data_IF_460804517031
#
_entry.id   IF_460804517031
#
_cell.length_a   1.000
_cell.length_b   1.000
_cell.length_c   1.000
_cell.angle_alpha   90.00
_cell.angle_beta   90.00
_cell.angle_gamma   90.00
#
_symmetry.space_group_name_H-M   'P 1'
#
loop_
_entity.id
_entity.type
_entity.pdbx_description
1 polymer ?
#
# COMPACT_ATOMS: atom_id res chain seq x y z
N UNK A 1 -1.33 71.47 14.81
CA UNK A 1 -2.98 71.75 14.41
C UNK A 1 -2.65 70.50 13.15
N UNK A 2 -2.79 69.01 13.41
CA UNK A 2 -4.16 68.58 12.65
C UNK A 2 -3.58 67.97 11.06
N UNK A 3 -3.52 66.54 10.89
CA UNK A 3 -3.79 65.19 11.95
C UNK A 3 -4.81 64.38 11.09
N UNK A 4 -3.97 63.14 10.83
CA UNK A 4 -4.21 62.37 10.00
C UNK A 4 -4.90 61.07 10.79
N UNK A 5 -6.49 61.37 10.62
CA UNK A 5 -6.92 60.02 11.29
C UNK A 5 -7.31 58.61 11.12
N UNK A 6 -6.19 57.95 12.01
CA UNK A 6 -6.47 56.55 12.19
C UNK A 6 -7.95 55.99 12.47
N UNK A 7 -8.39 55.21 11.55
CA UNK A 7 -10.00 54.63 12.00
C UNK A 7 -10.04 53.22 13.56
N UNK A 8 -11.03 53.90 14.38
CA UNK A 8 -10.77 53.74 15.45
C UNK A 8 -11.62 51.76 15.32
N UNK A 9 -10.42 51.01 16.25
CA UNK A 9 -10.96 49.89 16.70
C UNK A 9 -11.97 50.15 17.40
N UNK A 10 -13.05 49.45 17.34
CA UNK A 10 -14.16 49.57 18.21
C UNK A 10 -14.49 48.23 18.25
N UNK A 11 -14.75 47.23 18.76
CA UNK A 11 -15.75 46.30 19.50
C UNK A 11 -16.95 47.26 19.72
N UNK A 12 -18.26 46.23 18.78
CA UNK A 12 -19.21 46.11 19.50
C UNK A 12 -20.11 45.01 19.29
N UNK A 13 -19.69 43.66 20.80
CA UNK A 13 -20.56 42.62 20.47
C UNK A 13 -21.99 42.87 20.38
N UNK A 14 -22.93 42.92 19.75
CA UNK A 14 -23.82 42.72 19.70
C UNK A 14 -24.15 41.29 20.46
N UNK A 15 -24.72 40.86 21.89
CA UNK A 15 -24.52 39.56 22.33
C UNK A 15 -26.45 40.18 22.20
N UNK A 16 -27.18 38.69 21.26
CA UNK A 16 -28.14 38.57 21.50
C UNK A 16 -28.24 36.92 20.75
N UNK A 17 -29.16 36.21 21.91
CA UNK A 17 -29.52 35.06 21.98
C UNK A 17 -29.08 33.94 20.97
N UNK A 18 -28.50 32.97 21.01
CA UNK A 18 -28.22 31.96 20.18
C UNK A 18 -29.22 31.49 19.73
N UNK A 19 -30.06 31.17 18.29
CA UNK A 19 -30.88 30.27 17.61
C UNK A 19 -30.04 29.15 16.69
N UNK A 20 -30.13 28.26 16.77
CA UNK A 20 -29.75 27.26 15.42
C UNK A 20 -30.54 27.88 13.94
N UNK A 21 -29.84 27.36 12.76
CA UNK A 21 -30.33 27.84 11.52
C UNK A 21 -31.82 27.19 11.58
N UNK A 22 -32.15 26.53 12.07
CA UNK A 22 -34.04 25.65 12.10
C UNK A 22 -34.46 25.47 13.46
N UNK A 23 -34.09 26.46 14.82
CA UNK A 23 -34.72 26.74 15.34
C UNK A 23 -35.06 25.55 16.15
N UNK A 24 -34.46 24.65 16.71
CA UNK A 24 -34.80 23.15 18.05
C UNK A 24 -33.77 23.67 18.64
N UNK A 25 -33.83 23.54 20.06
CA UNK A 25 -32.87 24.05 21.10
C UNK A 25 -31.89 22.49 20.95
N UNK A 26 -30.59 22.45 21.54
CA UNK A 26 -29.65 21.35 22.01
C UNK A 26 -30.22 20.58 23.20
N UNK A 27 -30.01 19.06 23.02
CA UNK A 27 -30.72 18.25 24.41
C UNK A 27 -29.65 18.21 25.35
N UNK A 28 -30.45 18.51 26.34
CA UNK A 28 -29.94 18.66 27.62
C UNK A 28 -28.56 18.12 28.28
N UNK A 29 -28.38 17.06 27.66
CA UNK A 29 -27.26 16.53 27.86
C UNK A 29 -26.10 16.87 27.70
N UNK A 30 -25.97 17.95 26.91
CA UNK A 30 -24.42 18.54 26.41
C UNK A 30 -24.57 20.15 27.22
N UNK A 31 -25.13 20.37 28.23
CA UNK A 31 -25.48 21.56 28.97
C UNK A 31 -24.02 21.63 30.04
N UNK A 32 -22.71 21.21 29.36
CA UNK A 32 -21.72 22.10 30.65
C UNK A 32 -20.59 22.09 29.83
N UNK A 33 -20.74 23.50 28.79
CA UNK A 33 -19.53 24.01 28.60
C UNK A 33 -18.94 25.13 29.17
N UNK A 34 -18.27 25.11 30.02
CA UNK A 34 -17.34 25.99 30.79
C UNK A 34 -16.92 27.10 29.51
N UNK A 35 -16.60 28.28 29.73
CA UNK A 35 -16.22 29.56 28.77
C UNK A 35 -14.78 29.58 28.20
N UNK A 36 -14.97 30.27 27.32
CA UNK A 36 -13.64 29.93 26.13
C UNK A 36 -12.79 31.60 26.77
N UNK A 37 -11.72 31.07 27.89
CA UNK A 37 -10.50 30.94 27.84
C UNK A 37 -9.50 30.34 28.26
N UNK A 38 -8.45 30.62 27.73
CA UNK A 38 -6.89 29.24 28.30
C UNK A 38 -7.08 28.07 27.20
N UNK A 39 -7.26 28.50 25.79
CA UNK A 39 -6.50 27.54 24.54
C UNK A 39 -4.61 27.95 24.46
N UNK A 40 -4.38 27.86 25.31
CA UNK A 40 -2.97 28.02 25.90
C UNK A 40 -2.42 26.33 25.80
N UNK A 41 -2.96 26.09 24.40
CA UNK A 41 -2.25 24.59 24.24
C UNK A 41 -1.07 24.58 23.70
N UNK A 42 0.21 23.81 24.76
CA UNK A 42 1.57 23.62 24.25
C UNK A 42 1.48 22.74 23.54
N UNK A 43 2.13 22.56 22.43
CA UNK A 43 2.45 21.63 20.96
C UNK A 43 3.26 20.62 21.97
N UNK A 44 2.94 19.06 21.72
CA UNK A 44 4.41 18.21 21.85
C UNK A 44 4.53 17.97 20.28
N UNK A 45 6.08 17.89 20.28
CA UNK A 45 6.82 17.50 19.48
C UNK A 45 7.11 16.19 18.67
N UNK A 46 7.28 15.86 17.55
CA UNK A 46 7.62 14.42 16.92
C UNK A 46 6.85 14.49 15.59
N UNK A 47 5.44 14.92 15.20
CA UNK A 47 4.35 14.42 14.06
C UNK A 47 5.38 14.33 12.68
N UNK A 48 4.87 12.93 12.26
CA UNK A 48 5.00 13.26 10.20
C UNK A 48 4.73 14.53 9.88
N UNK A 49 5.53 15.26 8.94
CA UNK A 49 5.57 15.89 8.33
C UNK A 49 4.29 15.19 6.74
N UNK A 50 3.19 16.25 7.52
CA UNK A 50 2.06 15.97 6.46
C UNK A 50 2.20 16.22 5.37
N UNK A 51 1.62 15.64 3.90
CA UNK A 51 1.66 16.38 2.63
C UNK A 51 0.48 16.25 2.22
N UNK A 52 -0.75 17.02 2.12
CA UNK A 52 -2.17 17.29 2.27
C UNK A 52 -2.27 17.29 0.76
N UNK A 53 -1.24 17.92 -0.11
CA UNK A 53 -1.37 17.96 -1.39
C UNK A 53 -0.95 16.80 -2.30
N UNK A 54 -0.35 16.13 -1.85
CA UNK A 54 0.30 14.66 -2.19
C UNK A 54 -0.81 13.07 -1.85
N UNK A 55 -0.78 13.55 -0.46
CA UNK A 55 -1.18 11.87 0.06
C UNK A 55 -2.73 12.23 1.01
N UNK A 56 -3.56 11.46 0.36
CA UNK A 56 -5.13 11.44 0.81
C UNK A 56 -4.98 11.66 2.19
N UNK A 57 -5.04 10.58 2.95
CA UNK A 57 -4.92 10.48 4.14
C UNK A 57 -4.59 11.03 5.47
N UNK A 58 -2.68 12.27 4.87
CA UNK A 58 -2.56 13.74 5.03
C UNK A 58 -3.44 14.24 4.86
N UNK A 59 -4.05 14.21 3.68
CA UNK A 59 -5.18 15.52 3.57
C UNK A 59 -6.91 15.18 4.97
N UNK A 60 -7.02 14.23 5.17
CA UNK A 60 -7.72 13.36 5.96
C UNK A 60 -7.48 13.90 7.34
N UNK A 61 -6.22 13.70 7.66
CA UNK A 61 -5.89 14.83 8.62
C UNK A 61 -6.06 16.08 8.81
N UNK A 62 -5.52 16.31 8.03
CA UNK A 62 -5.66 17.84 8.10
C UNK A 62 -6.74 18.19 8.12
N UNK A 63 -8.11 17.93 7.25
CA UNK A 63 -8.96 18.50 7.20
C UNK A 63 -9.99 18.16 8.23
N UNK A 64 -9.61 16.80 9.49
CA UNK A 64 -9.88 16.70 10.61
C UNK A 64 -9.88 17.44 11.46
N UNK A 65 -8.54 18.21 11.75
CA UNK A 65 -7.64 18.43 12.41
C UNK A 65 -8.66 20.44 12.60
N UNK A 66 -8.90 20.68 11.03
CA UNK A 66 -9.94 22.12 10.42
C UNK A 66 -11.02 21.79 11.35
N UNK A 67 -11.82 20.58 10.77
CA UNK A 67 -13.23 20.83 11.53
C UNK A 67 -13.37 20.95 12.92
N UNK A 68 -12.38 19.53 13.63
CA UNK A 68 -12.74 20.09 15.09
C UNK A 68 -11.91 21.50 15.50
N UNK A 69 -11.29 22.07 15.27
CA UNK A 69 -11.00 23.91 15.00
C UNK A 69 -12.09 24.40 14.72
N UNK A 70 -12.79 24.18 14.03
CA UNK A 70 -13.71 25.17 13.31
C UNK A 70 -15.30 25.05 14.39
N UNK A 71 -15.58 23.57 14.94
CA UNK A 71 -16.18 23.26 15.60
C UNK A 71 -16.73 23.16 17.10
N UNK A 72 -14.63 23.74 17.34
CA UNK A 72 -14.78 24.09 19.11
C UNK A 72 -14.30 22.72 19.78
N UNK A 73 -14.35 21.29 18.81
CA UNK A 73 -14.41 20.12 19.33
C UNK A 73 -12.56 19.67 19.91
N UNK A 74 -12.68 18.78 21.19
CA UNK A 74 -11.43 18.72 21.42
C UNK A 74 -11.03 17.20 21.10
N UNK A 75 -10.39 16.79 21.12
CA UNK A 75 -9.74 15.33 20.49
C UNK A 75 -10.13 14.11 21.43
N UNK A 76 -10.92 14.86 22.56
CA UNK A 76 -11.85 13.77 23.66
C UNK A 76 -13.31 13.58 23.38
N UNK A 77 -13.76 14.92 22.62
CA UNK A 77 -15.45 14.75 22.15
C UNK A 77 -14.85 14.20 20.38
N UNK A 78 -13.93 14.09 19.85
CA UNK A 78 -14.38 13.37 18.74
C UNK A 78 -14.21 11.97 18.91
N UNK A 79 -13.01 11.33 19.99
CA UNK A 79 -13.02 10.25 20.01
C UNK A 79 -14.21 9.50 20.71
N UNK A 80 -15.24 10.32 21.19
CA UNK A 80 -15.96 10.29 21.73
C UNK A 80 -16.95 9.98 20.71
N UNK A 81 -17.73 10.58 20.06
CA UNK A 81 -17.75 10.81 18.57
C UNK A 81 -18.12 9.10 18.20
N UNK A 82 -16.68 8.39 17.30
CA UNK A 82 -16.18 7.49 17.02
C UNK A 82 -16.82 6.03 18.01
N UNK A 83 -16.43 6.01 19.14
CA UNK A 83 -16.47 5.42 20.16
C UNK A 83 -14.56 4.68 20.56
N UNK A 84 -13.40 5.42 20.11
CA UNK A 84 -12.43 5.17 20.03
C UNK A 84 -11.79 6.26 21.60
N UNK A 85 -10.57 6.42 21.44
CA UNK A 85 -9.59 6.68 22.82
C UNK A 85 -9.19 8.30 21.75
N UNK A 86 -8.73 8.47 22.65
CA UNK A 86 -8.08 10.33 21.84
C UNK A 86 -6.70 9.89 21.54
N UNK A 87 -5.73 8.82 22.06
CA UNK A 87 -4.56 8.57 21.46
C UNK A 87 -4.99 8.21 20.37
N UNK A 88 -6.17 7.40 19.61
CA UNK A 88 -6.07 6.69 18.25
C UNK A 88 -6.00 8.63 17.19
N UNK A 89 -7.07 9.33 18.05
CA UNK A 89 -7.52 10.72 17.16
C UNK A 89 -6.13 11.02 17.07
N UNK A 90 -5.34 11.57 18.01
CA UNK A 90 -4.40 12.48 18.00
C UNK A 90 -3.22 11.17 16.90
N UNK A 91 -2.87 10.34 16.70
CA UNK A 91 -2.34 9.67 15.65
C UNK A 91 -2.58 9.56 14.31
N UNK A 92 -3.86 9.95 14.36
CA UNK A 92 -5.18 10.35 12.86
C UNK A 92 -4.44 12.04 12.88
N UNK A 93 -4.74 12.58 13.43
CA UNK A 93 -4.29 13.60 13.21
C UNK A 93 -2.45 14.49 12.85
N UNK A 94 -1.57 13.16 13.40
CA UNK A 94 -0.43 13.26 13.31
C UNK A 94 0.18 12.49 12.12
N UNK A 95 -0.92 11.90 11.31
CA UNK A 95 -0.62 10.96 9.93
C UNK A 95 0.34 9.61 10.55
N UNK A 96 0.00 9.61 11.66
CA UNK A 96 0.64 7.99 12.32
C UNK A 96 -0.29 7.02 11.88
N UNK A 97 -1.20 7.14 11.37
CA UNK A 97 -2.49 6.14 11.49
C UNK A 97 -3.25 6.56 10.80
N UNK A 98 -4.16 5.85 9.54
CA UNK A 98 -4.94 6.82 8.70
C UNK A 98 -6.36 6.41 9.33
N UNK A 99 -7.22 7.50 8.93
CA UNK A 99 -8.61 7.41 9.25
C UNK A 99 -9.29 6.29 8.56
N UNK A 100 -10.61 5.62 9.16
CA UNK A 100 -10.80 4.57 8.91
C UNK A 100 -12.35 5.23 8.29
N UNK A 101 -12.64 4.87 7.10
CA UNK A 101 -14.05 5.09 5.98
C UNK A 101 -15.27 5.24 6.99
N UNK A 102 -15.53 4.08 7.78
CA UNK A 102 -16.68 4.03 8.80
C UNK A 102 -15.93 4.73 9.92
N UNK A 103 -15.14 5.23 10.50
CA UNK A 103 -15.14 6.75 11.58
C UNK A 103 -14.94 8.03 10.81
N UNK A 104 -14.43 7.98 9.60
CA UNK A 104 -15.09 9.54 8.64
C UNK A 104 -15.92 9.94 8.29
N UNK A 105 -17.14 8.57 8.22
CA UNK A 105 -18.32 8.65 7.97
C UNK A 105 -19.73 9.31 9.10
N UNK A 106 -18.73 8.85 10.38
CA UNK A 106 -19.27 8.87 11.84
C UNK A 106 -19.02 10.15 11.86
N UNK A 107 -18.31 10.87 11.77
CA UNK A 107 -17.36 12.13 12.07
C UNK A 107 -18.25 12.71 11.02
N UNK A 108 -18.92 13.06 9.83
CA UNK A 108 -19.26 13.60 8.91
C UNK A 108 -20.21 13.77 9.46
N UNK A 109 -21.41 12.62 9.96
CA UNK A 109 -22.61 12.62 10.16
C UNK A 109 -22.74 13.37 11.83
N UNK A 110 -21.74 13.30 12.55
CA UNK A 110 -21.98 14.30 14.04
C UNK A 110 -21.79 15.45 13.84
N UNK A 111 -20.79 15.84 12.57
CA UNK A 111 -20.41 17.31 12.39
C UNK A 111 -21.48 17.91 11.26
N UNK A 112 -22.32 17.13 10.39
CA UNK A 112 -23.12 17.92 9.57
C UNK A 112 -22.70 18.18 8.27
N UNK A 113 -21.06 17.47 7.90
CA UNK A 113 -20.07 18.20 6.74
C UNK A 113 -20.65 17.79 5.45
N UNK A 114 -21.68 16.80 5.16
CA UNK A 114 -22.23 16.44 3.97
C UNK A 114 -21.47 15.35 3.75
N UNK A 115 -20.34 14.64 4.32
CA UNK A 115 -19.59 13.18 3.93
C UNK A 115 -18.30 13.69 3.31
N UNK A 116 -17.60 15.15 3.65
CA UNK A 116 -16.58 15.19 3.22
C UNK A 116 -15.26 14.32 3.87
N UNK A 117 -15.10 13.63 5.15
CA UNK A 117 -14.12 13.20 5.15
C UNK A 117 -14.27 11.86 4.73
N UNK A 118 -15.54 11.04 4.62
CA UNK A 118 -15.79 9.86 4.03
C UNK A 118 -15.24 10.04 2.53
N UNK A 119 -15.60 11.46 1.51
CA UNK A 119 -15.37 11.32 0.38
C UNK A 119 -13.42 11.32 0.17
N UNK A 120 -13.14 12.02 1.02
CA UNK A 120 -12.15 12.00 0.79
C UNK A 120 -11.03 10.85 1.27
N UNK A 121 -11.75 10.24 2.14
CA UNK A 121 -11.15 8.56 2.29
C UNK A 121 -11.36 7.73 1.15
N UNK A 122 -12.42 7.82 0.68
CA UNK A 122 -12.88 6.47 -0.56
C UNK A 122 -11.66 7.26 -1.86
N UNK A 123 -11.56 8.21 -1.83
CA UNK A 123 -10.63 8.81 -2.81
C UNK A 123 -8.99 8.28 -2.63
N UNK A 124 -8.57 7.99 -0.93
CA UNK A 124 -7.61 7.68 -0.64
C UNK A 124 -7.31 6.41 -0.51
N UNK A 125 -8.40 5.23 -0.55
CA UNK A 125 -8.47 4.11 -0.75
C UNK A 125 -8.12 4.31 -2.71
N UNK A 126 -9.00 4.88 -3.23
CA UNK A 126 -8.68 4.65 -4.75
C UNK A 126 -7.76 5.51 -5.19
N UNK A 127 -6.33 5.56 -5.12
CA UNK A 127 -5.45 6.40 -4.95
C UNK A 127 -4.49 5.42 -4.65
N UNK A 128 -2.89 5.33 -5.65
CA UNK A 128 -1.77 4.17 -5.17
C UNK A 128 -0.82 5.25 -4.48
N UNK A 129 -0.37 4.80 -3.05
CA UNK A 129 0.52 5.22 -2.33
C UNK A 129 1.99 5.51 -2.86
N UNK A 130 1.79 6.60 -2.53
CA UNK A 130 3.70 7.09 -3.21
C UNK A 130 4.42 6.47 -2.46
N UNK A 131 4.39 6.18 -1.50
CA UNK A 131 5.16 4.94 -0.87
C UNK A 131 5.03 3.51 -0.53
N UNK A 132 4.08 2.88 -1.79
CA UNK A 132 4.00 2.03 -2.26
C UNK A 132 5.52 1.07 -2.12
N UNK A 133 5.85 1.32 -2.84
CA UNK A 133 7.46 0.42 -2.97
C UNK A 133 7.92 -0.14 -1.30
N UNK A 134 8.11 0.73 -0.72
CA UNK A 134 8.24 0.81 0.93
C UNK A 134 7.10 -0.20 1.58
N UNK A 135 5.81 0.47 1.23
CA UNK A 135 5.33 -0.38 1.40
C UNK A 135 4.87 -1.92 1.59
N UNK A 136 5.10 -2.05 0.18
CA UNK A 136 5.36 -4.16 -0.49
C UNK A 136 6.67 -4.50 0.52
N UNK A 137 8.25 -3.68 0.54
CA UNK A 137 8.72 -4.20 1.13
C UNK A 137 8.59 -4.45 2.91
N UNK A 138 8.07 -3.63 3.10
CA UNK A 138 7.69 -4.03 4.95
C UNK A 138 6.60 -5.13 5.05
N UNK A 139 5.62 -5.53 3.93
CA UNK A 139 5.06 -6.65 3.94
C UNK A 139 5.75 -7.65 3.84
N UNK A 140 6.76 -7.78 2.77
CA UNK A 140 7.50 -8.99 2.65
C UNK A 140 8.22 -9.45 3.71
N UNK A 141 8.85 -8.08 4.12
CA UNK A 141 9.95 -8.66 5.33
C UNK A 141 9.08 -9.46 6.29
N UNK A 142 7.52 -9.16 6.64
CA UNK A 142 7.12 -10.12 7.27
C UNK A 142 6.46 -10.90 7.03
N UNK A 143 6.20 -11.21 5.81
CA UNK A 143 5.03 -12.09 5.15
C UNK A 143 5.81 -13.91 5.25
N UNK A 144 4.95 -14.54 5.89
CA UNK A 144 4.82 -15.97 6.10
C UNK A 144 5.00 -16.91 4.62
N UNK A 145 3.80 -16.31 3.81
CA UNK A 145 3.70 -17.24 2.51
C UNK A 145 3.71 -16.20 1.63
N UNK A 146 4.52 -16.19 0.51
CA UNK A 146 4.07 -15.54 -0.88
C UNK A 146 4.09 -16.59 -2.19
N UNK A 147 2.52 -16.75 -2.59
CA UNK A 147 1.87 -16.60 -3.96
C UNK A 147 2.14 -15.91 -5.23
N UNK A 148 2.69 -16.47 -5.92
CA UNK A 148 3.03 -15.31 -7.13
C UNK A 148 2.36 -15.96 -8.52
N UNK A 149 2.34 -15.34 -8.99
CA UNK A 149 1.78 -15.33 -10.55
C UNK A 149 2.97 -14.60 -11.82
N UNK A 150 3.67 -14.57 -12.47
CA UNK A 150 4.88 -14.06 -13.24
C UNK A 150 4.45 -14.20 -14.98
N UNK A 151 4.14 -12.98 -15.07
CA UNK A 151 3.56 -13.13 -16.39
C UNK A 151 4.43 -12.60 -17.16
N UNK A 152 5.70 -11.71 -17.45
CA UNK A 152 6.30 -11.10 -18.04
C UNK A 152 7.78 -10.93 -17.55
N UNK A 153 8.27 -11.57 -16.78
CA UNK A 153 9.66 -11.68 -16.31
C UNK A 153 9.34 -13.05 -14.96
N UNK A 154 10.72 -12.94 -14.78
CA UNK A 154 11.39 -13.85 -13.46
C UNK A 154 10.64 -13.02 -12.51
N UNK A 155 9.90 -13.47 -10.85
CA UNK A 155 9.78 -12.76 -10.13
C UNK A 155 10.57 -12.52 -9.37
N UNK A 156 10.96 -11.15 -8.81
CA UNK A 156 12.16 -10.20 -8.12
C UNK A 156 12.31 -11.21 -7.11
N UNK A 157 11.71 -12.03 -6.00
CA UNK A 157 12.02 -13.08 -5.38
C UNK A 157 13.18 -14.06 -6.38
N UNK A 158 13.38 -14.31 -6.70
CA UNK A 158 13.68 -15.60 -8.04
C UNK A 158 14.78 -15.31 -8.93
N UNK A 159 15.05 -13.83 -8.75
CA UNK A 159 16.36 -12.60 -9.57
C UNK A 159 17.67 -13.46 -9.53
N UNK A 160 18.62 -13.89 -10.19
CA UNK A 160 19.96 -13.51 -9.80
C UNK A 160 20.04 -11.70 -9.60
N UNK A 161 21.26 -10.95 -9.39
CA UNK A 161 21.76 -9.71 -9.60
C UNK A 161 21.94 -9.52 -10.50
N UNK A 162 22.62 -10.52 -11.75
CA UNK A 162 22.71 -9.98 -13.45
C UNK A 162 21.49 -9.69 -13.81
N UNK A 163 20.45 -10.67 -13.79
CA UNK A 163 18.92 -10.48 -14.48
C UNK A 163 18.25 -9.40 -13.77
N UNK A 164 18.26 -8.87 -12.19
CA UNK A 164 17.63 -7.89 -11.46
C UNK A 164 18.24 -6.84 -12.49
N UNK A 165 20.02 -6.69 -12.48
CA UNK A 165 20.63 -5.40 -13.22
C UNK A 165 19.96 -5.25 -14.76
N UNK A 166 20.05 -6.22 -15.50
CA UNK A 166 19.61 -6.24 -17.09
C UNK A 166 17.85 -5.54 -17.36
N UNK A 167 16.73 -6.14 -16.04
CA UNK A 167 16.10 -5.59 -16.07
C UNK A 167 15.93 -4.47 -15.80
N UNK A 168 16.09 -3.75 -14.38
CA UNK A 168 16.76 -2.50 -14.03
C UNK A 168 16.78 -1.18 -14.98
N UNK A 169 17.92 -1.87 -15.84
CA UNK A 169 18.60 -1.13 -17.21
C UNK A 169 17.86 -0.78 -17.99
N UNK A 170 16.80 -1.98 -18.49
CA UNK A 170 16.08 -2.12 -19.37
C UNK A 170 14.59 -0.93 -19.18
N UNK A 171 14.17 -0.91 -18.09
CA UNK A 171 13.32 0.31 -16.89
C UNK A 171 13.96 1.47 -16.93
N UNK A 172 15.20 2.09 -17.12
CA UNK A 172 15.34 3.33 -17.32
C UNK A 172 15.71 3.87 -15.95
N UNK A 173 16.32 2.59 -14.80
CA UNK A 173 16.97 3.28 -13.50
C UNK A 173 17.66 3.98 -13.44
N UNK A 174 17.81 5.24 -12.45
CA UNK A 174 18.85 5.98 -12.85
C UNK A 174 20.18 5.21 -11.65
N UNK A 175 19.85 4.53 -10.71
CA UNK A 175 20.39 3.94 -9.41
C UNK A 175 20.86 2.77 -9.86
N UNK A 176 20.95 2.12 -10.61
CA UNK A 176 20.60 0.58 -10.94
C UNK A 176 21.33 -0.49 -10.22
N UNK A 177 22.56 -0.23 -9.37
CA UNK A 177 23.40 -0.88 -8.57
C UNK A 177 23.00 -0.78 -7.37
N UNK A 178 22.04 0.40 -7.05
CA UNK A 178 21.42 0.71 -5.53
C UNK A 178 20.12 -0.10 -5.60
N UNK A 179 19.27 -0.20 -6.72
CA UNK A 179 18.56 -1.07 -6.84
C UNK A 179 18.87 -2.78 -6.68
N UNK A 180 19.33 -3.03 -7.47
CA UNK A 180 19.98 -4.51 -7.64
C UNK A 180 20.24 -4.74 -6.31
N UNK A 181 21.03 -4.07 -5.25
CA UNK A 181 21.74 -4.38 -3.99
C UNK A 181 20.41 -4.44 -3.02
N UNK A 182 19.58 -3.52 -2.76
CA UNK A 182 18.23 -3.38 -2.34
C UNK A 182 17.71 -4.77 -2.66
N UNK A 183 17.16 -5.26 -3.77
CA UNK A 183 16.77 -6.45 -4.37
C UNK A 183 17.25 -7.33 -3.76
N UNK A 184 18.34 -7.69 -3.54
CA UNK A 184 19.41 -8.72 -3.61
C UNK A 184 19.19 -8.80 -1.62
N UNK A 185 19.32 -7.69 -1.14
CA UNK A 185 19.21 -7.67 0.43
C UNK A 185 17.99 -8.26 1.47
N UNK A 186 16.93 -7.61 0.40
CA UNK A 186 15.71 -7.88 0.55
C UNK A 186 14.92 -9.44 0.40
N UNK A 187 15.59 -10.07 -0.75
CA UNK A 187 15.01 -11.44 -1.47
C UNK A 187 15.85 -12.16 -0.33
N UNK A 188 17.29 -11.93 0.20
CA UNK A 188 18.10 -12.51 0.85
C UNK A 188 17.41 -12.74 2.76
N UNK A 189 16.89 -11.54 2.86
CA UNK A 189 16.51 -11.68 4.05
C UNK A 189 15.14 -12.38 4.30
N UNK A 190 14.39 -12.33 3.24
CA UNK A 190 13.19 -13.48 3.00
C UNK A 190 12.98 -14.99 2.71
N UNK A 191 14.31 -14.95 2.09
CA UNK A 191 14.59 -16.51 1.92
C UNK A 191 15.57 -17.58 2.41
N UNK A 192 15.92 -16.09 3.90
CA UNK A 192 16.84 -17.11 4.95
C UNK A 192 16.19 -17.07 6.00
N UNK A 193 15.30 -16.59 5.94
CA UNK A 193 14.67 -16.36 7.30
C UNK A 193 14.29 -17.76 7.99
N UNK A 194 14.19 -18.14 9.26
CA UNK A 194 13.83 -19.48 10.44
C UNK A 194 12.32 -18.61 10.65
N UNK A 195 11.65 -19.11 10.40
CA UNK A 195 11.08 -20.89 10.13
C UNK A 195 11.34 -20.26 8.30
N UNK A 196 11.51 -21.18 7.51
CA UNK A 196 11.63 -20.63 5.73
C UNK A 196 10.02 -20.14 5.39
N UNK A 197 9.77 -18.75 5.03
CA UNK A 197 8.72 -18.60 4.71
C UNK A 197 8.59 -19.56 2.74
N UNK A 198 7.14 -19.70 3.07
CA UNK A 198 6.45 -21.13 1.65
C UNK A 198 6.44 -19.62 0.61
N UNK A 199 7.01 -19.94 -0.35
CA UNK A 199 7.24 -19.89 -1.65
C UNK A 199 6.36 -20.90 -3.29
N UNK A 200 5.45 -20.37 -3.39
CA UNK A 200 4.52 -20.73 -4.23
C UNK A 200 4.87 -19.71 -5.39
N UNK A 201 5.81 -20.08 -6.86
CA UNK A 201 5.45 -18.81 -7.69
C UNK A 201 5.26 -20.06 -9.19
N UNK A 202 4.41 -19.41 -9.77
CA UNK A 202 3.78 -20.12 -11.08
C UNK A 202 4.11 -19.11 -12.04
N UNK A 203 4.92 -19.65 -13.38
CA UNK A 203 5.45 -18.08 -14.33
C UNK A 203 5.02 -18.82 -15.46
N UNK A 204 4.31 -17.59 -16.17
CA UNK A 204 4.14 -17.76 -17.98
C UNK A 204 5.19 -18.07 -18.27
N UNK A 205 5.54 -19.34 -19.29
CA UNK A 205 6.72 -19.73 -20.35
C UNK A 205 7.08 -18.73 -21.02
N UNK A 206 6.33 -17.75 -21.08
CA UNK A 206 6.80 -16.08 -22.09
C UNK A 206 7.93 -15.65 -21.16
N UNK A 207 7.68 -15.78 -19.70
CA UNK A 207 8.53 -14.83 -18.84
C UNK A 207 10.02 -15.64 -18.82
N UNK A 208 10.23 -16.83 -18.95
CA UNK A 208 11.51 -17.54 -19.46
C UNK A 208 12.08 -17.42 -21.13
N UNK A 209 11.33 -17.00 -21.85
CA UNK A 209 11.81 -16.88 -23.33
C UNK A 209 12.30 -15.96 -23.23
N UNK A 210 11.79 -14.38 -22.83
CA UNK A 210 12.72 -13.19 -22.97
C UNK A 210 13.87 -13.00 -22.71
N UNK A 211 14.52 -12.82 -23.94
CA UNK A 211 15.82 -12.82 -23.90
C UNK A 211 16.20 -11.42 -22.67
N UNK A 212 16.75 -11.80 -21.66
CA UNK A 212 17.00 -10.58 -20.32
C UNK A 212 18.72 -10.61 -20.32
N UNK A 213 19.78 -9.91 -20.66
CA UNK A 213 21.04 -8.99 -20.56
C UNK A 213 21.24 -10.20 -21.74
N UNK A 214 22.64 -10.60 -21.59
CA UNK A 214 23.16 -11.87 -22.33
C UNK A 214 22.62 -13.07 -22.38
N UNK A 215 23.02 -13.86 -23.06
CA UNK A 215 22.47 -15.52 -23.52
C UNK A 215 23.10 -15.98 -21.66
N UNK A 216 24.45 -15.31 -21.13
CA UNK A 216 24.92 -16.13 -19.77
C UNK A 216 24.40 -16.00 -18.65
N UNK A 217 23.56 -14.51 -18.43
CA UNK A 217 22.91 -13.99 -17.57
C UNK A 217 21.27 -15.02 -17.75
N UNK A 218 20.84 -15.23 -19.09
CA UNK A 218 20.06 -16.36 -19.48
C UNK A 218 20.22 -17.63 -18.49
N UNK A 219 21.38 -17.76 -18.82
CA UNK A 219 21.83 -19.29 -18.05
C UNK A 219 21.67 -19.24 -16.85
N UNK A 220 22.48 -18.32 -16.16
CA UNK A 220 22.62 -18.17 -14.74
C UNK A 220 21.30 -17.67 -14.25
N UNK A 221 20.30 -17.25 -14.48
CA UNK A 221 18.96 -17.23 -14.27
C UNK A 221 18.13 -18.50 -14.07
N UNK A 222 18.66 -19.34 -14.99
CA UNK A 222 17.86 -20.99 -15.51
C UNK A 222 18.74 -21.77 -14.14
N UNK A 223 19.88 -21.24 -14.19
CA UNK A 223 20.67 -22.14 -13.56
C UNK A 223 20.16 -21.89 -11.65
N UNK A 224 19.71 -21.02 -11.58
CA UNK A 224 19.03 -19.88 -10.00
C UNK A 224 17.81 -20.91 -9.98
N UNK A 225 17.08 -21.24 -11.05
CA UNK A 225 15.67 -21.30 -10.91
C UNK A 225 15.65 -22.88 -10.40
N UNK A 226 16.35 -23.84 -11.65
CA UNK A 226 16.59 -25.14 -11.43
C UNK A 226 17.09 -25.29 -9.50
N UNK A 227 18.31 -24.73 -8.94
CA UNK A 227 18.70 -24.99 -7.77
C UNK A 227 17.57 -24.21 -6.65
N UNK A 228 16.60 -23.07 -6.86
CA UNK A 228 15.53 -22.96 -5.71
C UNK A 228 14.35 -24.05 -6.04
N UNK A 229 13.77 -24.44 -6.66
CA UNK A 229 13.06 -25.28 -6.99
C UNK A 229 13.04 -26.53 -5.82
N UNK A 230 14.64 -26.82 -5.60
CA UNK A 230 14.68 -27.61 -4.60
C UNK A 230 14.20 -27.40 -2.95
N UNK A 231 14.12 -26.05 -2.92
CA UNK A 231 13.11 -25.33 -0.92
C UNK A 231 12.01 -24.79 -1.56
N UNK A 232 11.57 -24.17 -2.65
CA UNK A 232 10.63 -23.47 -3.09
C UNK A 232 9.73 -24.59 -3.80
N UNK A 233 8.04 -24.12 -4.25
CA UNK A 233 8.10 -24.53 -5.07
C UNK A 233 7.45 -23.67 -6.53
N UNK A 234 8.50 -24.34 -8.07
CA UNK A 234 8.32 -23.24 -9.35
C UNK A 234 7.23 -24.47 -10.02
N UNK A 235 6.55 -23.58 -10.57
CA UNK A 235 5.44 -24.58 -11.50
C UNK A 235 5.53 -23.46 -12.55
N UNK A 236 5.23 -23.77 -13.98
CA UNK A 236 5.15 -23.20 -15.14
C UNK A 236 3.80 -23.37 -16.07
N UNK A 237 3.08 -21.79 -16.37
CA UNK A 237 1.65 -22.27 -17.53
C UNK A 237 2.52 -22.28 -18.93
N UNK A 238 2.49 -23.14 -19.90
CA UNK A 238 2.85 -23.06 -20.88
C UNK A 238 1.94 -22.38 -21.96
N UNK A 239 2.82 -22.26 -22.93
CA UNK A 239 2.43 -20.73 -23.99
C UNK A 239 1.01 -21.83 -24.62
N UNK A 240 0.92 -22.70 -24.60
CA UNK A 240 0.19 -24.01 -25.37
C UNK A 240 -1.32 -23.83 -24.46
N UNK A 241 -1.14 -23.33 -23.08
CA UNK A 241 -2.44 -22.99 -22.53
C UNK A 241 -3.48 -22.52 -23.11
N UNK A 242 -3.04 -21.24 -23.83
CA UNK A 242 -3.44 -20.63 -24.57
C UNK A 242 -4.15 -19.42 -23.53
N UNK A 243 -5.14 -18.64 -23.74
CA UNK A 243 -6.04 -17.98 -23.25
C UNK A 243 -5.99 -18.14 -21.84
N UNK A 244 -6.04 -17.52 -20.16
CA UNK A 244 -6.41 -17.75 -19.35
C UNK A 244 -6.12 -16.52 -18.49
N UNK A 245 -6.85 -16.45 -17.26
CA UNK A 245 -7.03 -15.45 -16.62
C UNK A 245 -5.55 -14.81 -16.10
N UNK A 246 -4.73 -15.09 -16.01
CA UNK A 246 -3.40 -14.91 -15.70
C UNK A 246 -2.70 -13.79 -17.08
N UNK A 247 -3.35 -14.10 -17.93
CA UNK A 247 -2.86 -12.98 -19.34
C UNK A 247 -2.70 -11.20 -19.18
N UNK A 248 -3.97 -11.04 -17.52
CA UNK A 248 -4.18 -9.87 -17.71
C UNK A 248 -3.29 -9.04 -16.67
N UNK A 249 -2.33 -9.75 -15.96
CA UNK A 249 -1.15 -9.26 -15.37
C UNK A 249 -0.52 -9.75 -14.37
N UNK A 250 0.70 -9.58 -13.97
CA UNK A 250 1.29 -10.33 -12.45
C UNK A 250 0.62 -9.42 -11.48
N UNK A 251 1.26 -10.55 -10.34
CA UNK A 251 0.52 -10.31 -8.88
C UNK A 251 1.27 -11.52 -8.01
N UNK A 252 1.48 -11.04 -6.87
CA UNK A 252 1.45 -11.63 -5.64
C UNK A 252 0.60 -11.35 -4.27
N UNK A 253 0.20 -12.21 -3.71
CA UNK A 253 -0.32 -12.48 -2.86
C UNK A 253 0.19 -12.89 -1.12
N UNK A 254 0.89 -11.89 -0.20
CA UNK A 254 1.47 -12.42 0.99
C UNK A 254 0.87 -12.63 1.56
N UNK A 255 0.81 -13.42 2.66
CA UNK A 255 0.57 -14.05 3.47
C UNK A 255 1.14 -13.77 4.90
N UNK A 256 0.60 -12.78 6.02
CA UNK A 256 1.60 -12.72 6.93
C UNK A 256 1.63 -13.88 8.27
N UNK A 257 2.40 -13.89 9.39
CA UNK A 257 2.47 -15.13 10.66
C UNK A 257 0.95 -15.04 11.23
N UNK A 258 0.10 -13.74 11.00
CA UNK A 258 -1.43 -13.65 11.65
C UNK A 258 -2.45 -14.00 10.40
N UNK A 259 -2.13 -14.64 9.43
CA UNK A 259 -2.86 -15.05 8.55
C UNK A 259 -3.78 -13.69 7.80
N UNK A 260 -3.17 -12.37 8.23
CA UNK A 260 -3.50 -11.39 7.54
C UNK A 260 -2.81 -11.60 5.57
N UNK A 261 -3.50 -11.06 4.68
CA UNK A 261 -3.58 -11.50 3.52
C UNK A 261 -3.45 -9.97 2.87
N UNK A 262 -2.10 -9.45 2.13
CA UNK A 262 -1.86 -8.40 0.79
C UNK A 262 -1.70 -8.89 -0.21
N UNK A 263 -2.54 -8.61 -1.24
CA UNK A 263 -2.16 -8.18 -2.80
C UNK A 263 -1.26 -7.25 -3.29
N UNK A 264 -0.28 -7.95 -4.50
CA UNK A 264 0.04 -6.63 -4.75
C UNK A 264 0.62 -6.52 -6.37
N UNK A 265 -0.59 -6.05 -7.39
CA UNK A 265 -0.34 -5.88 -8.73
C UNK A 265 0.88 -5.54 -9.14
N UNK A 266 1.62 -5.81 -10.50
CA UNK A 266 2.93 -5.66 -10.88
C UNK A 266 2.44 -4.65 -12.06
N UNK A 267 2.83 -3.04 -12.16
CA UNK A 267 2.50 -2.30 -13.46
C UNK A 267 3.76 -1.73 -13.57
N UNK A 268 3.50 -0.62 -14.63
CA UNK A 268 4.94 0.08 -15.14
C UNK A 268 5.01 1.19 -14.11
N UNK A 269 3.66 1.12 -13.60
CA UNK A 269 3.63 2.78 -12.64
C UNK A 269 3.75 1.82 -11.07
N UNK A 270 3.17 2.85 -10.30
CA UNK A 270 2.75 2.45 -9.03
C UNK A 270 1.58 0.99 -8.58
N UNK A 271 2.28 -0.36 -8.65
CA UNK A 271 1.72 -1.00 -7.95
C UNK A 271 0.50 -0.82 -7.66
N UNK A 272 -0.88 -2.00 -7.63
CA UNK A 272 -1.38 -1.29 -6.76
C UNK A 272 -1.45 -3.22 -5.20
N UNK A 273 -1.44 -2.38 -3.93
CA UNK A 273 -1.54 -2.77 -2.69
C UNK A 273 -2.69 -2.59 -2.15
N UNK A 274 -3.07 -3.69 -2.19
CA UNK A 274 -4.69 -4.36 -1.76
C UNK A 274 -4.31 -5.37 -0.39
N UNK A 275 -5.13 -4.68 0.91
CA UNK A 275 -5.36 -5.37 1.98
C UNK A 275 -6.92 -6.00 2.48
N UNK A 276 -7.99 -5.42 1.43
CA UNK A 276 -9.52 -5.81 1.24
C UNK A 276 -9.50 -7.07 1.11
N UNK A 277 -10.11 -8.22 1.99
CA UNK A 277 -9.97 -9.33 2.24
C UNK A 277 -10.90 -9.62 1.07
N UNK A 278 -11.94 -9.27 0.84
CA UNK A 278 -12.79 -9.66 -0.67
C UNK A 278 -11.94 -9.31 -1.98
N UNK A 279 -11.44 -8.56 -2.33
CA UNK A 279 -10.40 -8.20 -3.51
C UNK A 279 -9.55 -9.19 -3.23
N UNK A 280 -8.65 -9.80 -2.43
CA UNK A 280 -7.61 -10.68 -2.10
C UNK A 280 -8.33 -11.94 -2.38
N UNK A 281 -9.79 -12.58 -2.14
CA UNK A 281 -10.06 -13.94 -2.20
C UNK A 281 -10.33 -13.65 -4.36
N UNK A 282 -10.67 -12.62 -4.44
CA UNK A 282 -10.93 -12.39 -5.95
C UNK A 282 -9.48 -13.74 -6.41
N UNK A 283 -8.60 -12.61 -6.17
CA UNK A 283 -7.36 -12.74 -6.52
C UNK A 283 -6.23 -14.34 -6.32
N UNK A 284 -7.24 -14.65 -4.86
CA UNK A 284 -6.80 -16.44 -4.94
C UNK A 284 -7.61 -17.49 -5.22
N UNK A 285 -8.79 -16.99 -5.75
CA UNK A 285 -9.44 -18.01 -7.16
C UNK A 285 -8.47 -17.86 -8.98
N UNK A 286 -8.30 -16.92 -8.61
CA UNK A 286 -7.04 -16.02 -10.13
C UNK A 286 -6.15 -17.63 -9.82
N UNK A 287 -5.26 -17.71 -8.61
CA UNK A 287 -4.22 -18.30 -8.52
C UNK A 287 -4.68 -19.74 -8.54
N UNK A 288 -5.87 -20.34 -8.13
CA UNK A 288 -6.03 -21.25 -8.42
C UNK A 288 -6.65 -21.96 -9.43
N UNK A 289 -7.29 -20.74 -10.36
CA UNK A 289 -7.31 -21.13 -11.77
C UNK A 289 -5.98 -21.30 -12.75
N UNK A 290 -4.71 -20.72 -11.74
CA UNK A 290 -3.61 -20.70 -13.13
C UNK A 290 -3.05 -21.87 -12.60
N UNK A 291 -3.32 -22.56 -11.52
CA UNK A 291 -2.70 -23.50 -10.91
C UNK A 291 -3.07 -25.10 -11.42
N UNK A 292 -4.58 -24.68 -11.94
CA UNK A 292 -4.99 -25.63 -12.17
C UNK A 292 -4.49 -26.12 -13.81
N UNK A 293 -3.69 -25.23 -14.63
CA UNK A 293 -3.72 -25.21 -15.97
C UNK A 293 -1.92 -25.29 -16.42
N UNK A 294 -1.27 -24.90 -14.88
CA UNK A 294 0.06 -25.20 -14.33
C UNK A 294 0.44 -26.58 -14.51
N UNK A 295 1.63 -27.01 -15.27
CA UNK A 295 2.67 -27.96 -15.29
C UNK A 295 2.81 -28.78 -13.91
N UNK A 296 2.87 -29.91 -13.49
CA UNK A 296 3.26 -29.98 -12.14
C UNK A 296 4.29 -29.52 -11.88
N UNK A 297 5.07 -29.81 -10.36
CA UNK A 297 6.86 -30.11 -10.27
C UNK A 297 7.87 -30.16 -11.40
N UNK A 298 7.69 -31.55 -11.09
CA UNK A 298 8.87 -32.46 -11.96
C UNK A 298 8.42 -31.68 -13.63
N UNK A 299 7.47 -31.76 -14.06
CA UNK A 299 7.34 -30.71 -15.54
C UNK A 299 8.16 -30.12 -15.60
N UNK A 300 8.22 -28.95 -15.22
CA UNK A 300 8.51 -27.45 -14.86
C UNK A 300 10.07 -27.69 -14.57
N UNK A 301 10.49 -28.21 -13.72
CA UNK A 301 11.56 -28.77 -13.47
C UNK A 301 12.48 -28.89 -14.89
N UNK A 302 11.65 -29.98 -15.73
CA UNK A 302 11.98 -30.35 -17.21
C UNK A 302 12.49 -29.72 -18.46
N UNK A 303 11.16 -28.56 -17.74
CA UNK A 303 11.22 -27.60 -18.77
C UNK A 303 12.56 -26.51 -18.64
N UNK A 304 12.49 -26.42 -17.22
CA UNK A 304 14.05 -25.46 -17.30
C UNK A 304 15.31 -26.00 -17.43
N UNK A 305 15.63 -27.38 -17.56
CA UNK A 305 16.25 -28.08 -18.27
C UNK A 305 16.51 -27.50 -19.71
N UNK A 306 15.47 -28.14 -20.34
CA UNK A 306 15.20 -28.19 -21.46
C UNK A 306 15.28 -26.53 -22.40
N UNK A 307 15.15 -25.37 -21.54
CA UNK A 307 15.29 -23.78 -22.01
C UNK A 307 16.98 -23.73 -21.77
N UNK A 308 17.32 -24.29 -20.39
CA UNK A 308 18.98 -24.07 -20.26
C UNK A 308 19.80 -24.49 -21.31
N UNK A 309 19.45 -26.07 -21.69
CA UNK A 309 20.40 -26.94 -23.09
C UNK A 309 20.03 -25.59 -23.96
N UNK A 310 19.02 -25.44 -24.64
CA UNK A 310 18.71 -24.25 -25.76
C UNK A 310 19.66 -23.03 -25.93
N UNK A 311 19.46 -22.37 -24.53
CA UNK A 311 20.16 -21.06 -24.34
C UNK A 311 22.01 -21.69 -24.47
N UNK A 312 22.27 -22.51 -23.81
CA UNK A 312 23.69 -23.03 -23.73
C UNK A 312 24.32 -23.33 -25.71
N UNK A 313 23.13 -23.73 -26.23
CA UNK A 313 23.79 -23.83 -27.76
C UNK A 313 23.68 -22.84 -28.15
N UNK A 314 23.11 -21.35 -27.70
CA UNK A 314 23.36 -20.52 -28.45
C UNK A 314 24.74 -19.53 -28.12
N UNK A 315 25.40 -20.10 -26.94
CA UNK A 315 26.76 -19.53 -26.17
C UNK A 315 27.65 -20.32 -26.84
N UNK A 316 27.91 -21.92 -26.82
CA UNK A 316 28.51 -22.58 -27.41
C UNK A 316 29.23 -22.55 -28.47
#
# INVERSE_FOLDING_TARGET
MAGVMRPPDDRVCAFGHRLTPLGVPWPAEFASFKSLRDCGGRMPNSGKVLNPEGEPFDWAAVELRNLRGERGLTIADVAQIIGKTSSLISKVENGVTPLQLKDADKIDKACETGGTLGRIIRIAKSRHSSSWAEEVDAIMAEAAQAHIWSLGWVPALLQTPEYARATFKAAGRLNVEQAVQRRMEIQGNFLQRSPLPIVRAILDEGALMVPVGTPEVQLGQLDHLIAMAETITIRVVELSAGPHIGRDGSFVVYTGPDGREHLFTITLGPGRLVADPGEVASYRIALDRISDIALNVGESLNLFHRMRERVHDQVA
#
